data_IF_433415806795
#
_entry.id   IF_433415806795
#
_cell.length_a   1.000
_cell.length_b   1.000
_cell.length_c   1.000
_cell.angle_alpha   90.00
_cell.angle_beta   90.00
_cell.angle_gamma   90.00
#
_symmetry.space_group_name_H-M   'P 1'
#
loop_
_entity.id
_entity.type
_entity.pdbx_description
1 polymer ?
#
# COMPACT_ATOMS: atom_id res chain seq x y z
N UNK A 1 9.42 -17.78 20.59
CA UNK A 1 10.09 -18.01 19.64
C UNK A 1 10.50 -16.80 19.06
N UNK A 2 11.70 -16.64 18.72
CA UNK A 2 11.91 -14.89 17.99
C UNK A 2 11.88 -15.28 16.70
N UNK A 3 11.45 -14.97 15.34
CA UNK A 3 11.32 -15.25 14.15
C UNK A 3 12.59 -14.25 13.65
N UNK A 4 13.41 -14.81 12.63
CA UNK A 4 13.88 -13.16 11.99
C UNK A 4 12.67 -13.22 10.75
N UNK A 5 13.16 -11.95 10.47
CA UNK A 5 11.61 -11.10 9.43
C UNK A 5 12.98 -10.45 8.34
N UNK A 6 12.55 -10.47 7.42
CA UNK A 6 13.20 -9.49 6.27
C UNK A 6 12.22 -8.38 5.95
N UNK A 7 12.27 -7.63 5.59
CA UNK A 7 11.21 -6.62 5.38
C UNK A 7 12.47 -5.92 4.17
N UNK A 8 11.73 -6.18 2.83
CA UNK A 8 12.55 -5.89 1.57
C UNK A 8 11.82 -4.18 1.18
N UNK A 9 12.74 -3.47 0.86
CA UNK A 9 12.58 -1.74 0.61
C UNK A 9 12.02 -1.01 2.13
N UNK A 10 12.81 -0.34 2.47
CA UNK A 10 12.69 0.31 3.74
C UNK A 10 12.02 1.77 3.08
N UNK A 11 11.18 1.91 2.26
CA UNK A 11 10.23 3.48 1.75
C UNK A 11 9.28 3.28 3.30
N UNK A 12 8.60 4.63 2.59
CA UNK A 12 7.60 5.18 3.73
C UNK A 12 6.58 3.84 4.44
N UNK A 13 6.31 3.00 3.87
CA UNK A 13 5.78 1.69 4.82
C UNK A 13 6.70 0.93 5.59
N UNK A 14 7.79 0.81 4.50
CA UNK A 14 8.56 -0.78 4.75
C UNK A 14 9.82 -0.50 6.34
N UNK A 15 10.06 1.20 6.09
CA UNK A 15 10.75 1.58 7.43
C UNK A 15 9.87 1.80 8.73
N UNK A 16 9.00 2.06 8.91
CA UNK A 16 7.88 2.18 10.07
C UNK A 16 7.68 0.92 10.51
N UNK A 17 7.46 -0.45 9.51
CA UNK A 17 6.85 -1.42 9.95
C UNK A 17 7.93 -1.93 10.36
N UNK A 18 9.23 -1.86 9.86
CA UNK A 18 10.75 -2.83 9.97
C UNK A 18 11.22 -2.35 11.70
N UNK A 19 10.41 -0.98 12.37
CA UNK A 19 11.10 -0.46 13.38
C UNK A 19 9.99 -1.18 14.34
N UNK A 20 8.53 -1.26 13.99
CA UNK A 20 7.69 -1.68 14.54
C UNK A 20 7.41 -2.90 15.10
N UNK A 21 7.84 -3.77 14.48
CA UNK A 21 8.05 -5.03 14.77
C UNK A 21 9.34 -5.72 15.48
N UNK A 22 10.89 -4.68 14.94
CA UNK A 22 11.83 -4.61 16.23
C UNK A 22 11.60 -4.53 17.68
N UNK A 23 10.37 -3.34 17.72
CA UNK A 23 9.86 -2.98 19.01
C UNK A 23 9.33 -4.05 19.40
N UNK A 24 8.79 -5.15 18.79
CA UNK A 24 8.04 -5.79 19.59
C UNK A 24 8.63 -7.45 19.70
N UNK A 25 10.07 -7.18 19.62
CA UNK A 25 11.17 -7.87 20.03
C UNK A 25 11.45 -9.43 18.98
N UNK A 26 10.60 -8.63 17.37
CA UNK A 26 11.07 -9.90 16.41
C UNK A 26 13.40 -9.15 15.90
N UNK A 27 13.26 -10.28 15.49
CA UNK A 27 14.63 -10.04 14.96
C UNK A 27 14.83 -9.62 13.33
N UNK A 28 14.46 -8.23 12.91
CA UNK A 28 14.43 -7.58 11.47
C UNK A 28 16.10 -7.30 11.05
N UNK A 29 15.66 -7.70 9.57
CA UNK A 29 16.38 -7.09 8.77
C UNK A 29 15.94 -6.57 7.77
N UNK A 30 16.08 -5.21 7.67
CA UNK A 30 15.63 -4.31 6.97
C UNK A 30 16.38 -3.96 6.00
N UNK A 31 15.85 -4.56 4.15
CA UNK A 31 16.92 -4.32 3.20
C UNK A 31 16.23 -3.18 2.12
N UNK A 32 17.05 -2.59 1.61
CA UNK A 32 17.08 -1.35 0.68
C UNK A 32 18.26 -1.60 0.15
N UNK A 33 18.06 -1.26 -1.82
CA UNK A 33 19.04 -1.26 -2.64
C UNK A 33 20.01 0.36 -2.42
N UNK A 34 19.08 0.87 -2.05
CA UNK A 34 19.69 2.54 -1.58
C UNK A 34 20.90 2.73 -0.66
N UNK A 35 22.34 2.34 -1.04
CA UNK A 35 23.35 2.33 -0.28
C UNK A 35 23.51 3.30 0.53
N UNK A 36 23.32 4.05 0.36
CA UNK A 36 23.20 5.94 0.73
C UNK A 36 22.27 5.88 2.20
N UNK A 37 20.98 5.59 1.80
CA UNK A 37 19.38 5.16 3.20
C UNK A 37 20.32 4.03 3.59
N UNK A 38 21.00 3.24 3.27
CA UNK A 38 21.21 2.08 4.40
C UNK A 38 22.31 2.27 5.57
N UNK A 39 23.45 3.39 4.73
CA UNK A 39 24.38 3.80 6.09
C UNK A 39 23.69 5.27 6.89
N UNK A 40 22.64 5.38 6.01
CA UNK A 40 22.01 6.94 7.53
C UNK A 40 21.36 6.25 8.33
N UNK A 41 20.46 4.94 8.16
CA UNK A 41 20.23 4.31 8.43
C UNK A 41 21.26 3.80 9.92
N UNK A 42 22.10 3.18 9.84
CA UNK A 42 23.18 2.21 10.37
C UNK A 42 24.16 3.47 11.64
N UNK A 43 24.12 4.66 10.50
CA UNK A 43 25.12 5.87 11.46
C UNK A 43 24.21 6.50 12.57
N UNK A 44 22.74 6.05 12.63
CA UNK A 44 21.51 6.53 13.84
C UNK A 44 21.66 7.52 13.16
N UNK A 45 21.42 8.45 11.81
CA UNK A 45 21.48 9.62 11.20
C UNK A 45 20.14 9.69 10.44
N UNK A 46 19.01 8.80 10.60
CA UNK A 46 17.60 9.02 9.87
C UNK A 46 17.11 9.62 10.77
N UNK A 47 16.24 10.69 9.78
CA UNK A 47 15.26 11.46 9.92
C UNK A 47 13.67 11.60 9.16
N UNK A 48 12.75 11.01 9.85
CA UNK A 48 11.20 11.32 9.55
C UNK A 48 10.88 12.95 9.62
N UNK A 49 9.92 12.94 8.61
CA UNK A 49 9.05 14.33 8.56
C UNK A 49 7.76 13.67 9.92
N UNK A 50 7.78 12.31 10.78
CA UNK A 50 7.18 11.69 10.68
C UNK A 50 7.73 11.77 12.56
N UNK A 51 6.98 12.82 13.63
CA UNK A 51 7.79 12.63 15.05
C UNK A 51 7.84 11.21 16.04
N UNK A 52 6.87 10.16 15.41
CA UNK A 52 6.59 9.24 16.41
C UNK A 52 7.44 8.13 15.40
N UNK A 53 7.98 8.43 14.42
CA UNK A 53 8.95 7.59 13.18
C UNK A 53 10.29 7.56 13.99
N UNK A 54 10.62 8.67 14.06
CA UNK A 54 11.78 9.58 14.77
C UNK A 54 12.13 8.66 16.33
N UNK A 55 11.23 8.69 17.06
CA UNK A 55 10.55 8.38 17.84
C UNK A 55 10.92 7.01 18.11
N UNK A 56 10.30 5.63 17.40
CA UNK A 56 10.48 4.60 17.93
C UNK A 56 12.11 4.30 17.01
N UNK A 57 12.40 4.82 15.96
CA UNK A 57 13.83 4.65 15.61
C UNK A 57 15.10 4.49 16.57
N UNK A 58 14.84 5.69 17.39
CA UNK A 58 15.62 6.10 18.42
C UNK A 58 15.74 5.03 19.66
N UNK A 59 14.46 4.38 19.24
CA UNK A 59 14.50 2.94 20.89
C UNK A 59 14.84 1.80 19.89
N UNK A 60 14.97 1.76 18.80
CA UNK A 60 14.49 0.48 18.05
C UNK A 60 15.95 -0.31 18.31
N UNK A 61 16.76 -0.45 19.51
CA UNK A 61 17.37 -1.10 19.76
C UNK A 61 18.23 -2.15 18.80
N UNK A 62 19.19 -3.17 19.32
CA UNK A 62 19.64 -4.51 18.95
C UNK A 62 19.04 -5.20 17.77
N UNK A 63 17.80 -5.29 18.14
CA UNK A 63 17.03 -6.70 17.45
C UNK A 63 16.69 -6.07 15.88
N UNK A 64 16.98 -4.65 15.31
CA UNK A 64 17.42 -4.14 14.18
C UNK A 64 18.88 -4.10 12.97
N UNK A 65 18.65 -4.87 11.60
CA UNK A 65 19.89 -4.56 11.12
C UNK A 65 19.64 -4.08 10.29
N UNK A 66 20.76 -3.29 8.95
CA UNK A 66 20.00 -2.60 7.98
C UNK A 66 21.15 -2.74 6.95
N UNK A 67 20.64 -3.67 5.54
CA UNK A 67 21.71 -3.89 4.66
C UNK A 67 21.34 -3.44 3.35
N UNK A 68 22.19 -4.05 2.22
CA UNK A 68 21.79 -3.83 0.83
C UNK A 68 21.54 -5.24 0.50
N UNK A 69 22.22 -6.51 1.37
CA UNK A 69 22.02 -7.69 1.25
C UNK A 69 21.04 -8.46 2.04
N UNK A 70 20.53 -9.70 1.13
CA UNK A 70 19.19 -10.02 2.01
C UNK A 70 19.74 -11.93 2.75
N UNK A 71 19.57 -11.58 3.79
CA UNK A 71 19.91 -13.05 4.47
C UNK A 71 18.62 -13.69 4.90
N UNK A 72 18.78 -15.16 4.88
CA UNK A 72 17.93 -16.09 5.27
C UNK A 72 16.93 -15.40 6.69
N UNK A 73 15.27 -15.67 6.23
CA UNK A 73 14.88 -15.44 7.21
C UNK A 73 13.48 -16.52 6.86
N UNK A 74 12.47 -15.91 8.58
CA UNK A 74 11.74 -16.89 8.66
C UNK A 74 10.39 -15.93 7.40
N UNK A 75 10.30 -14.79 7.59
CA UNK A 75 9.36 -14.17 6.86
C UNK A 75 10.08 -13.36 6.16
N UNK A 76 9.74 -13.15 5.05
CA UNK A 76 10.49 -11.69 3.87
C UNK A 76 9.02 -11.23 3.67
N UNK A 77 9.30 -9.97 3.93
CA UNK A 77 7.89 -9.07 3.69
C UNK A 77 8.43 -8.07 2.54
N UNK A 78 7.70 -7.92 1.15
CA UNK A 78 7.85 -6.57 0.65
C UNK A 78 7.02 -5.60 0.75
N UNK A 79 7.60 -4.56 1.04
CA UNK A 79 7.06 -3.12 0.68
C UNK A 79 7.71 -2.56 -0.16
N UNK A 80 7.83 -3.01 -1.44
CA UNK A 80 8.40 -2.35 -2.94
C UNK A 80 7.43 -1.41 -3.74
N UNK A 81 7.97 -0.74 -4.56
CA UNK A 81 6.93 0.16 -5.25
C UNK A 81 6.29 -0.47 -6.10
N UNK A 82 5.31 -0.18 -6.98
CA UNK A 82 4.34 -0.59 -7.41
C UNK A 82 3.79 0.53 -8.53
N UNK A 83 4.53 1.18 -9.45
CA UNK A 83 4.41 2.46 -10.28
C UNK A 83 3.70 1.46 -11.26
N UNK A 84 2.86 2.80 -12.08
CA UNK A 84 2.26 2.77 -13.11
C UNK A 84 3.12 3.27 -13.92
N UNK A 85 3.03 2.01 -15.22
CA UNK A 85 3.87 2.39 -16.74
C UNK A 85 3.24 3.48 -17.35
N UNK A 86 3.61 3.66 -18.48
CA UNK A 86 2.81 4.95 -19.52
C UNK A 86 1.71 4.02 -20.33
N UNK A 87 1.77 2.81 -20.18
CA UNK A 87 0.08 1.54 -20.52
C UNK A 87 -0.33 1.88 -19.50
N UNK A 88 -0.51 2.46 -18.50
CA UNK A 88 -1.29 2.60 -17.03
C UNK A 88 -1.39 1.30 -16.66
N UNK A 89 -0.71 0.52 -16.65
CA UNK A 89 -0.25 -1.05 -16.32
C UNK A 89 0.62 -0.62 -14.91
N UNK A 90 0.62 -1.65 -13.90
CA UNK A 90 1.56 -1.87 -12.63
C UNK A 90 2.76 -2.29 -13.37
N UNK A 91 3.55 -1.90 -12.88
CA UNK A 91 5.02 -2.37 -13.35
C UNK A 91 5.44 -3.23 -11.82
N UNK A 92 5.51 -4.19 -12.16
CA UNK A 92 6.14 -5.36 -11.18
C UNK A 92 7.20 -5.59 -11.28
N UNK A 93 8.21 -5.27 -11.66
CA UNK A 93 9.52 -5.37 -11.66
C UNK A 93 10.38 -5.28 -10.37
N UNK A 94 10.13 -4.45 -9.55
CA UNK A 94 10.28 -4.16 -8.05
C UNK A 94 10.63 -5.36 -7.31
N UNK A 95 9.12 -5.97 -7.56
CA UNK A 95 8.60 -6.93 -6.90
C UNK A 95 9.13 -8.01 -7.32
N UNK A 96 9.39 -8.41 -8.68
CA UNK A 96 9.94 -9.74 -9.33
C UNK A 96 11.40 -9.61 -9.07
N UNK A 97 12.16 -8.52 -9.12
CA UNK A 97 13.83 -8.57 -8.33
C UNK A 97 13.69 -9.04 -7.21
N UNK A 98 12.81 -8.65 -6.20
CA UNK A 98 12.76 -8.56 -4.36
C UNK A 98 12.56 -10.22 -4.51
N UNK A 99 11.58 -10.77 -5.01
CA UNK A 99 11.43 -12.26 -5.25
C UNK A 99 12.28 -13.06 -5.57
N UNK A 100 13.35 -12.05 -6.94
CA UNK A 100 14.53 -13.12 -7.20
C UNK A 100 15.68 -13.20 -6.51
N UNK A 101 15.47 -12.05 -5.47
CA UNK A 101 16.84 -12.41 -4.63
C UNK A 101 16.50 -13.13 -3.29
N UNK A 102 14.82 -13.16 -3.00
CA UNK A 102 14.76 -13.89 -2.11
C UNK A 102 14.58 -15.62 -2.46
N UNK A 103 14.67 -15.96 -3.72
CA UNK A 103 14.62 -17.23 -4.02
C UNK A 103 16.10 -17.88 -4.10
N UNK A 104 17.19 -17.47 -3.86
CA UNK A 104 18.76 -17.46 -3.15
C UNK A 104 19.00 -17.80 -1.99
N UNK A 105 18.00 -17.11 -1.04
CA UNK A 105 17.98 -17.53 0.55
C UNK A 105 17.04 -18.12 1.09
N UNK A 106 15.59 -18.43 0.15
CA UNK A 106 14.58 -19.00 1.26
C UNK A 106 14.53 -20.32 1.22
N UNK A 107 14.10 -21.16 2.64
CA UNK A 107 14.06 -22.45 2.90
C UNK A 107 12.71 -23.14 3.11
N UNK A 108 12.67 -24.51 2.69
CA UNK A 108 11.46 -25.04 3.23
C UNK A 108 10.59 -24.30 4.73
N UNK A 109 9.11 -24.06 4.04
CA UNK A 109 8.46 -23.24 5.30
C UNK A 109 8.40 -22.11 5.49
N UNK A 110 9.57 -21.72 4.77
CA UNK A 110 9.65 -20.11 4.80
C UNK A 110 8.44 -19.29 4.21
N UNK A 111 7.82 -18.21 4.50
CA UNK A 111 6.71 -17.05 4.54
C UNK A 111 7.03 -16.17 3.72
N UNK A 112 6.62 -15.40 2.44
CA UNK A 112 6.90 -14.32 1.36
C UNK A 112 5.39 -13.54 1.93
N UNK A 113 5.40 -12.34 2.23
CA UNK A 113 4.12 -11.52 2.22
C UNK A 113 4.65 -10.27 1.69
N UNK A 114 3.24 -10.15 0.41
CA UNK A 114 3.42 -8.96 0.05
C UNK A 114 2.57 -8.02 0.56
N UNK A 115 3.12 -6.67 1.02
CA UNK A 115 1.95 -5.55 1.47
C UNK A 115 2.00 -4.86 0.19
N UNK A 116 2.63 -4.41 -0.52
CA UNK A 116 2.49 -3.87 -2.20
C UNK A 116 1.77 -4.14 -2.49
N UNK A 117 0.78 -2.49 -2.74
CA UNK A 117 -0.63 -2.53 -3.34
C UNK A 117 -0.33 -3.60 -4.97
N UNK A 118 -0.95 -4.51 -5.47
CA UNK A 118 -0.73 -5.40 -6.85
C UNK A 118 -1.85 -5.31 -7.27
N UNK A 119 -2.04 -5.51 -8.46
CA UNK A 119 -3.29 -5.80 -9.41
C UNK A 119 -4.04 -7.54 -8.69
N UNK A 120 -4.91 -7.72 -8.89
CA UNK A 120 -5.63 -8.90 -8.71
C UNK A 120 -4.82 -10.04 -9.52
N UNK A 121 -4.74 -11.05 -8.91
CA UNK A 121 -3.96 -12.39 -9.06
C UNK A 121 -2.32 -12.15 -9.47
N UNK A 122 -1.71 -10.91 -8.61
CA UNK A 122 -0.62 -11.14 -8.69
C UNK A 122 0.18 -11.66 -7.86
N UNK A 123 -0.25 -11.96 -6.98
CA UNK A 123 0.44 -13.05 -5.99
C UNK A 123 0.28 -14.04 -5.87
N UNK A 124 -0.51 -14.79 -6.94
CA UNK A 124 -0.63 -15.99 -7.13
C UNK A 124 0.60 -16.07 -8.51
N UNK A 125 0.56 -15.38 -9.44
CA UNK A 125 1.43 -15.14 -9.92
C UNK A 125 2.99 -14.94 -9.50
N UNK A 126 3.45 -14.86 -8.40
CA UNK A 126 4.61 -14.74 -7.90
C UNK A 126 4.79 -15.90 -7.43
N UNK A 127 3.88 -16.02 -6.74
CA UNK A 127 3.62 -17.86 -6.03
C UNK A 127 4.40 -18.72 -7.61
N UNK A 128 3.90 -18.79 -8.42
CA UNK A 128 4.22 -19.80 -9.73
C UNK A 128 5.38 -19.32 -9.92
N UNK A 129 5.90 -17.87 -10.03
CA UNK A 129 7.00 -17.47 -10.51
C UNK A 129 8.52 -17.96 -9.63
N UNK A 130 8.23 -17.66 -8.46
CA UNK A 130 8.81 -18.65 -7.10
C UNK A 130 9.44 -20.21 -7.45
N UNK A 131 7.46 -20.94 -7.57
CA UNK A 131 7.57 -22.34 -7.28
C UNK A 131 8.90 -22.46 -9.13
N UNK A 132 8.82 -21.61 -10.03
CA UNK A 132 10.20 -22.14 -11.43
C UNK A 132 11.41 -21.62 -10.91
N UNK A 133 11.85 -20.51 -10.07
CA UNK A 133 13.17 -20.38 -9.63
C UNK A 133 13.60 -21.52 -8.77
N UNK A 134 12.89 -22.00 -7.61
CA UNK A 134 13.15 -22.90 -6.72
C UNK A 134 12.14 -24.37 -6.86
N UNK A 135 12.30 -24.88 -8.20
CA UNK A 135 11.63 -26.38 -8.21
C UNK A 135 11.91 -27.34 -7.13
N UNK A 136 12.66 -27.57 -6.34
CA UNK A 136 13.50 -27.99 -5.42
C UNK A 136 11.92 -27.40 -4.21
N UNK A 137 11.79 -26.48 -3.77
CA UNK A 137 10.66 -26.03 -2.83
C UNK A 137 9.12 -25.90 -3.27
N UNK A 138 9.03 -26.29 -4.34
CA UNK A 138 7.68 -26.60 -5.33
C UNK A 138 6.56 -26.83 -3.71
N UNK A 139 5.52 -26.10 -3.09
CA UNK A 139 4.69 -26.58 -2.93
C UNK A 139 5.27 -26.38 -1.27
N UNK A 140 6.46 -26.28 -0.83
CA UNK A 140 7.24 -26.21 0.68
C UNK A 140 7.42 -24.80 0.95
N UNK A 141 6.98 -23.43 0.18
CA UNK A 141 6.80 -22.49 1.07
C UNK A 141 5.12 -21.96 1.24
N UNK A 142 5.28 -21.07 1.70
CA UNK A 142 3.98 -20.51 1.80
C UNK A 142 4.22 -18.48 1.52
N UNK A 143 3.03 -18.12 1.01
CA UNK A 143 2.67 -17.13 0.58
C UNK A 143 1.36 -16.39 0.66
N UNK A 144 1.27 -15.07 1.35
CA UNK A 144 0.43 -13.92 1.63
C UNK A 144 0.04 -12.60 0.95
N UNK A 145 -0.77 -12.14 1.01
CA UNK A 145 -1.00 -10.71 0.46
C UNK A 145 -1.86 -10.30 1.83
N UNK A 146 -1.13 -9.25 2.20
CA UNK A 146 -1.28 -8.00 3.22
C UNK A 146 -1.25 -7.02 3.05
N UNK A 147 -2.13 -5.99 2.13
CA UNK A 147 -2.39 -4.65 2.23
C UNK A 147 -2.13 -3.82 3.45
N UNK A 148 -1.24 -3.11 3.42
CA UNK A 148 -0.90 -1.97 4.26
C UNK A 148 -1.92 -0.48 3.82
N UNK A 149 -2.73 -0.09 4.82
CA UNK A 149 -3.60 0.80 4.55
C UNK A 149 -3.66 2.36 5.27
N UNK A 150 -1.89 2.52 5.56
CA UNK A 150 -1.64 4.02 6.66
C UNK A 150 -1.74 4.62 5.67
N UNK A 151 -1.97 6.00 6.04
CA UNK A 151 -2.07 7.16 5.23
C UNK A 151 -0.69 7.60 5.96
N UNK A 152 0.06 8.85 5.25
CA UNK A 152 1.08 9.92 5.20
C UNK A 152 0.95 10.54 6.74
N UNK A 153 1.79 10.78 7.73
CA UNK A 153 1.66 11.50 8.71
C UNK A 153 0.99 11.00 9.85
N UNK A 154 0.39 9.62 9.92
CA UNK A 154 -0.25 9.13 10.69
C UNK A 154 0.33 7.65 10.67
N UNK A 155 1.17 7.09 10.12
CA UNK A 155 1.89 5.85 9.49
C UNK A 155 1.63 4.63 10.80
N UNK A 156 2.08 5.05 11.96
CA UNK A 156 2.44 3.85 12.86
C UNK A 156 1.33 4.14 14.06
N UNK A 157 0.54 5.14 14.04
CA UNK A 157 -1.02 4.36 14.47
C UNK A 157 -1.79 3.63 13.65
N UNK A 158 -1.59 4.46 12.39
CA UNK A 158 -2.98 3.46 11.47
C UNK A 158 -2.44 1.72 11.40
N UNK A 159 -0.95 1.88 11.23
CA UNK A 159 -0.28 0.14 11.12
C UNK A 159 -0.95 -0.24 12.49
N UNK A 160 -0.89 0.46 13.43
CA UNK A 160 -1.42 -0.80 14.83
C UNK A 160 -3.17 -0.25 15.16
N UNK A 161 -3.94 0.71 14.73
CA UNK A 161 -5.45 0.71 14.91
C UNK A 161 -6.46 0.15 13.64
N UNK A 162 -5.52 0.32 12.55
CA UNK A 162 -6.63 -0.12 11.50
C UNK A 162 -6.63 -1.78 11.25
N UNK A 163 -7.96 -2.25 10.75
CA UNK A 163 -8.39 -3.61 10.41
C UNK A 163 -7.17 -4.29 9.44
N UNK A 164 -6.86 -5.41 9.73
CA UNK A 164 -6.25 -5.98 8.74
C UNK A 164 -6.96 -6.84 8.14
N UNK A 165 -6.06 -7.24 6.62
CA UNK A 165 -6.54 -8.62 5.62
C UNK A 165 -5.70 -9.14 5.12
N UNK A 166 -5.21 -10.62 5.85
CA UNK A 166 -4.35 -11.35 5.30
C UNK A 166 -5.36 -12.31 4.44
N UNK A 167 -4.99 -12.12 2.72
CA UNK A 167 -5.45 -13.20 1.28
C UNK A 167 -3.96 -14.01 1.86
N UNK A 168 -5.03 -15.90 2.04
CA UNK A 168 -4.17 -16.65 2.23
C UNK A 168 -4.93 -18.14 2.26
N UNK A 169 -4.73 -19.42 2.41
CA UNK A 169 -4.76 -20.51 2.88
C UNK A 169 -4.59 -20.42 4.35
N UNK A 170 -5.27 -21.25 5.27
CA UNK A 170 -5.72 -21.16 6.67
C UNK A 170 -4.29 -21.33 7.53
N UNK A 171 -3.57 -22.36 6.72
CA UNK A 171 -2.15 -22.79 7.58
C UNK A 171 -1.20 -21.00 7.47
N UNK A 172 -1.58 -20.32 6.31
CA UNK A 172 -0.84 -19.77 5.80
C UNK A 172 -1.11 -18.07 6.76
N UNK A 173 -1.85 -18.25 6.91
CA UNK A 173 -2.79 -16.69 7.86
C UNK A 173 -2.24 -17.23 9.32
N UNK A 174 -2.15 -18.29 9.79
CA UNK A 174 -1.68 -18.59 10.79
C UNK A 174 -0.58 -18.80 11.51
N UNK A 175 0.45 -18.57 10.81
CA UNK A 175 1.79 -17.94 10.48
C UNK A 175 2.11 -16.43 10.27
N UNK A 176 1.40 -15.72 10.09
CA UNK A 176 1.30 -14.51 9.35
C UNK A 176 0.55 -13.80 10.73
N UNK A 177 -0.48 -14.43 11.24
CA UNK A 177 -1.31 -13.73 12.25
C UNK A 177 -0.58 -13.52 13.51
N UNK A 178 0.24 -14.90 13.71
CA UNK A 178 1.41 -14.57 14.94
C UNK A 178 2.71 -13.51 14.88
N UNK A 179 2.73 -13.07 13.73
CA UNK A 179 3.48 -11.48 14.05
C UNK A 179 2.48 -10.25 14.09
N UNK A 180 1.37 -10.33 13.13
CA UNK A 180 0.58 -9.04 12.89
C UNK A 180 -0.06 -8.87 14.33
N UNK A 181 -0.22 -9.87 15.12
CA UNK A 181 -1.18 -9.76 16.32
C UNK A 181 -0.50 -9.39 17.44
N UNK A 182 1.02 -9.23 17.01
CA UNK A 182 1.62 -8.48 18.41
C UNK A 182 1.48 -7.12 18.29
N UNK A 183 1.32 -6.43 17.02
CA UNK A 183 1.23 -5.12 17.16
C UNK A 183 -0.01 -4.46 16.88
N UNK A 184 -0.99 -5.30 15.30
CA UNK A 184 -2.32 -4.89 15.66
C UNK A 184 -3.25 -4.74 16.77
N UNK A 185 -3.83 -3.78 17.12
CA UNK A 185 -5.12 -3.87 18.20
C UNK A 185 -6.31 -3.88 17.61
N UNK A 186 -6.31 -4.02 16.14
CA UNK A 186 -7.41 -4.19 15.58
C UNK A 186 -7.73 -5.49 15.24
N UNK A 187 -8.81 -6.33 14.55
CA UNK A 187 -9.05 -7.44 14.37
C UNK A 187 -8.33 -7.63 13.12
N UNK A 188 -8.03 -9.32 12.80
CA UNK A 188 -7.04 -9.59 11.76
C UNK A 188 -8.16 -10.53 11.06
N UNK A 189 -8.38 -9.92 10.20
CA UNK A 189 -9.36 -11.57 8.93
C UNK A 189 -8.69 -12.36 7.97
N UNK A 190 -9.07 -13.14 7.35
CA UNK A 190 -8.38 -14.18 6.54
C UNK A 190 -9.49 -14.28 5.14
N UNK A 191 -8.74 -14.06 4.16
CA UNK A 191 -9.69 -13.82 2.74
C UNK A 191 -8.95 -14.74 2.14
N UNK A 192 -9.54 -14.99 0.85
CA UNK A 192 -8.87 -15.82 -0.49
C UNK A 192 -7.58 -14.28 -0.68
N UNK A 193 -6.91 -14.85 -1.44
CA UNK A 193 -5.77 -13.57 -1.87
C UNK A 193 -6.29 -12.77 -2.93
N UNK A 194 -6.98 -13.14 -3.99
CA UNK A 194 -7.60 -12.08 -5.05
C UNK A 194 -8.44 -11.52 -4.38
N UNK A 195 -9.40 -11.56 -3.60
CA UNK A 195 -10.31 -11.04 -2.60
C UNK A 195 -9.71 -9.81 -1.30
N UNK A 196 -8.65 -10.18 -1.09
CA UNK A 196 -7.98 -9.36 -0.23
C UNK A 196 -6.98 -7.60 -1.47
N UNK A 197 -6.67 -8.25 -2.48
CA UNK A 197 -5.83 -7.93 -3.75
C UNK A 197 -7.18 -7.17 -3.97
N UNK A 198 -8.16 -7.36 -4.35
CA UNK A 198 -9.00 -6.84 -4.54
C UNK A 198 -9.73 -5.51 -3.87
N UNK A 199 -10.08 -5.88 -2.55
CA UNK A 199 -10.43 -5.07 -1.34
C UNK A 199 -9.68 -3.68 -1.20
N UNK A 200 -8.23 -4.01 -1.56
CA UNK A 200 -7.84 -2.61 -1.30
C UNK A 200 -7.56 -1.79 -2.23
N UNK A 201 -7.71 -2.09 -3.67
CA UNK A 201 -7.84 -1.65 -5.02
C UNK A 201 -9.62 -0.58 -4.97
N UNK A 202 -10.41 -1.77 -4.51
CA UNK A 202 -12.10 -0.84 -4.72
C UNK A 202 -11.81 -0.23 -3.45
N UNK A 203 -11.15 0.39 -2.48
CA UNK A 203 -11.27 1.34 -1.46
C UNK A 203 -10.81 2.26 -1.87
N UNK A 204 -9.79 2.29 -2.40
CA UNK A 204 -9.12 3.39 -3.30
C UNK A 204 -9.57 4.06 -4.80
N UNK A 205 -10.57 3.35 -5.27
CA UNK A 205 -11.40 3.67 -6.47
C UNK A 205 -12.73 4.02 -6.03
N UNK A 206 -12.82 3.60 -4.67
CA UNK A 206 -14.60 4.01 -4.33
C UNK A 206 -14.43 5.58 -3.79
N UNK A 207 -13.20 5.88 -3.04
CA UNK A 207 -12.96 7.26 -2.52
C UNK A 207 -12.78 7.92 -4.16
N UNK A 208 -12.05 7.70 -5.32
CA UNK A 208 -11.66 8.14 -6.36
C UNK A 208 -13.32 8.75 -6.56
N UNK A 209 -14.56 7.61 -6.93
CA UNK A 209 -15.41 7.91 -7.46
C UNK A 209 -16.19 9.26 -7.07
N UNK A 210 -16.34 8.93 -5.41
CA UNK A 210 -16.67 9.96 -4.44
C UNK A 210 -16.30 11.20 -4.79
N UNK A 211 -14.98 11.57 -4.97
CA UNK A 211 -14.54 13.06 -5.21
C UNK A 211 -14.81 13.49 -6.61
N UNK A 212 -14.75 12.45 -7.19
CA UNK A 212 -15.05 12.85 -9.09
C UNK A 212 -16.52 13.22 -9.10
N UNK A 213 -17.22 12.56 -8.33
CA UNK A 213 -19.27 12.83 -7.65
C UNK A 213 -19.39 14.19 -7.27
N UNK A 214 -18.27 14.80 -6.40
CA UNK A 214 -18.51 15.98 -5.95
C UNK A 214 -17.97 17.28 -6.68
N UNK A 215 -16.45 16.67 -7.03
CA UNK A 215 -15.87 17.61 -8.25
C UNK A 215 -16.88 18.17 -9.10
N UNK A 216 -17.41 17.01 -10.24
CA UNK A 216 -18.43 16.88 -11.22
C UNK A 216 -19.46 17.88 -10.64
N UNK A 217 -20.43 18.00 -9.52
CA UNK A 217 -21.45 18.42 -8.72
C UNK A 217 -21.59 19.84 -9.20
N UNK A 218 -20.16 20.29 -8.25
CA UNK A 218 -19.31 21.63 -7.89
C UNK A 218 -19.34 22.41 -9.44
N UNK A 219 -18.97 21.80 -10.44
CA UNK A 219 -18.74 22.52 -11.70
C UNK A 219 -19.65 22.90 -12.18
N UNK A 220 -20.83 21.97 -12.48
CA UNK A 220 -22.09 22.18 -12.84
C UNK A 220 -22.93 23.28 -11.76
N UNK A 221 -23.03 22.96 -10.65
CA UNK A 221 -24.22 24.07 -10.21
C UNK A 221 -23.41 25.55 -10.19
N UNK A 222 -22.34 25.41 -9.97
CA UNK A 222 -21.06 27.11 -10.43
C UNK A 222 -21.86 27.14 -11.26
N UNK A 223 -22.63 26.75 -12.70
CA UNK A 223 -22.59 27.06 -13.52
C UNK A 223 -24.32 27.80 -13.78
N UNK A 224 -24.84 27.37 -12.63
CA UNK A 224 -26.51 27.64 -12.13
C UNK A 224 -26.29 28.51 -10.76
N UNK A 225 -25.31 29.25 -10.71
CA UNK A 225 -25.39 30.21 -9.36
C UNK A 225 -25.45 29.65 -8.13
N UNK A 226 -25.35 28.10 -7.85
CA UNK A 226 -26.11 27.66 -7.00
C UNK A 226 -24.54 27.48 -5.90
N UNK A 227 -24.83 27.57 -4.43
CA UNK A 227 -23.45 27.26 -3.33
C UNK A 227 -23.92 25.40 -2.75
N UNK A 228 -22.57 24.76 -3.93
CA UNK A 228 -22.53 23.55 -3.26
C UNK A 228 -22.06 23.30 -2.33
N UNK A 229 -21.69 24.20 -1.26
CA UNK A 229 -21.14 23.79 -0.08
C UNK A 229 -22.64 23.88 0.88
N UNK A 230 -22.93 24.16 0.38
CA UNK A 230 -24.65 24.65 1.16
C UNK A 230 -25.43 23.53 0.58
N UNK A 231 -25.58 22.97 -0.21
CA UNK A 231 -25.94 21.67 -1.23
C UNK A 231 -25.42 20.04 0.09
N UNK A 232 -24.61 20.55 0.00
CA UNK A 232 -23.61 19.16 1.01
C UNK A 232 -24.12 19.06 2.07
N UNK A 233 -24.05 20.40 2.91
CA UNK A 233 -24.73 20.46 4.43
C UNK A 233 -26.17 19.65 4.34
N UNK A 234 -27.23 20.42 3.48
CA UNK A 234 -28.53 19.96 3.15
C UNK A 234 -28.70 18.23 2.71
N UNK A 235 -28.14 17.72 1.89
CA UNK A 235 -27.84 16.65 1.59
C UNK A 235 -27.40 15.29 2.46
N UNK A 236 -26.20 16.21 3.27
CA UNK A 236 -25.72 15.09 4.65
C UNK A 236 -26.82 15.42 5.32
N UNK A 237 -27.69 15.82 5.49
CA UNK A 237 -28.56 15.22 6.89
C UNK A 237 -29.44 13.84 6.26
N UNK A 238 -29.58 13.27 5.21
CA UNK A 238 -29.94 12.63 4.95
C UNK A 238 -29.10 11.40 5.22
N UNK A 239 -29.63 10.22 6.31
CA UNK A 239 -28.67 9.10 6.71
C UNK A 239 -28.31 8.22 5.97
N UNK A 240 -27.96 8.21 4.58
CA UNK A 240 -28.01 7.49 3.99
C UNK A 240 -26.73 7.94 2.40
N UNK A 241 -26.47 9.37 3.16
CA UNK A 241 -25.84 10.23 1.89
C UNK A 241 -24.80 10.68 2.78
N UNK A 242 -23.18 10.72 1.92
CA UNK A 242 -22.23 11.20 2.43
C UNK A 242 -21.73 12.03 1.32
N UNK A 243 -21.89 12.69 1.16
CA UNK A 243 -21.36 13.66 -0.23
C UNK A 243 -20.03 14.57 0.33
N UNK A 244 -18.94 14.24 -0.16
CA UNK A 244 -17.26 14.61 0.28
C UNK A 244 -17.33 16.08 -0.47
N UNK A 245 -16.58 17.34 0.41
CA UNK A 245 -16.54 18.24 0.09
C UNK A 245 -15.61 17.78 -1.62
N UNK A 246 -15.99 19.03 -2.61
CA UNK A 246 -15.27 19.31 -3.66
C UNK A 246 -13.45 19.84 -2.92
N UNK A 247 -12.77 18.81 -4.22
CA UNK A 247 -11.24 19.41 -4.43
C UNK A 247 -10.80 20.01 -5.39
N UNK A 248 -9.57 20.62 -5.19
CA UNK A 248 -8.92 21.04 -6.40
C UNK A 248 -8.19 19.96 -7.70
N UNK A 249 -8.19 18.80 -6.82
CA UNK A 249 -7.82 17.30 -8.20
C UNK A 249 -7.96 16.37 -6.82
N UNK A 250 -7.45 14.91 -7.14
CA UNK A 250 -6.82 14.01 -6.62
C UNK A 250 -5.81 13.96 -6.99
N UNK A 251 -4.60 14.18 -6.16
CA UNK A 251 -3.37 13.74 -5.53
C UNK A 251 -2.69 12.66 -5.06
N UNK A 252 -2.09 12.63 -4.71
CA UNK A 252 -1.01 11.25 -4.16
C UNK A 252 -0.42 9.89 -4.88
N UNK A 253 -0.03 8.95 -4.69
CA UNK A 253 0.56 7.82 -4.91
C UNK A 253 -0.59 6.57 -5.35
N UNK A 254 -1.85 6.89 -4.82
CA UNK A 254 -2.69 5.76 -4.42
C UNK A 254 -3.80 5.92 -5.10
N UNK A 255 -4.90 6.95 -4.51
CA UNK A 255 -6.04 6.98 -5.22
C UNK A 255 -5.97 7.16 -6.96
N UNK A 256 -5.12 8.07 -7.46
CA UNK A 256 -5.00 8.16 -8.75
C UNK A 256 -4.81 6.71 -9.66
N UNK A 257 -4.05 6.39 -9.02
CA UNK A 257 -3.28 4.90 -9.43
C UNK A 257 -4.02 3.96 -9.04
N UNK A 258 -4.48 3.21 -8.23
CA UNK A 258 -5.07 2.07 -7.83
C UNK A 258 -6.26 1.52 -8.66
N UNK A 259 -6.90 2.85 -9.05
CA UNK A 259 -8.01 2.39 -9.92
C UNK A 259 -7.80 1.78 -11.44
N UNK A 260 -6.79 1.91 -11.58
CA UNK A 260 -6.04 1.33 -13.12
C UNK A 260 -5.72 -0.19 -12.83
N UNK A 261 -4.86 -0.61 -11.43
CA UNK A 261 -4.79 -1.99 -11.62
C UNK A 261 -6.12 -2.74 -11.08
N UNK A 262 -7.48 -2.10 -10.85
CA UNK A 262 -8.60 -3.40 -11.27
C UNK A 262 -8.89 -3.90 -12.75
N UNK A 263 -7.58 -3.27 -13.56
CA UNK A 263 -7.77 -3.67 -15.03
C UNK A 263 -8.93 -4.22 -15.72
N UNK A 264 -10.08 -3.89 -15.39
CA UNK A 264 -11.24 -3.81 -16.09
C UNK A 264 -11.11 -3.64 -17.40
N UNK A 265 -11.44 -4.55 -17.96
CA UNK A 265 -11.76 -4.07 -19.80
C UNK A 265 -12.19 -2.89 -20.08
N UNK A 266 -11.58 -2.04 -20.87
CA UNK A 266 -11.77 -0.86 -21.24
C UNK A 266 -13.05 -0.95 -22.01
N UNK A 267 -14.30 -0.54 -20.75
CA UNK A 267 -15.86 -0.52 -21.49
C UNK A 267 -16.31 1.18 -21.69
N UNK A 268 -17.19 1.68 -22.90
CA UNK A 268 -17.38 3.06 -22.50
C UNK A 268 -18.24 3.76 -21.18
N UNK A 269 -18.79 2.47 -20.71
CA UNK A 269 -19.35 2.84 -19.12
C UNK A 269 -18.49 2.34 -18.72
N UNK A 270 -17.05 2.07 -18.02
CA UNK A 270 -16.54 2.08 -17.26
C UNK A 270 -16.35 3.07 -16.50
N UNK A 271 -17.53 3.28 -15.07
CA UNK A 271 -17.54 4.48 -13.79
C UNK A 271 -16.24 4.55 -13.47
N UNK A 272 -15.55 4.36 -13.59
CA UNK A 272 -13.79 3.80 -12.34
C UNK A 272 -13.25 5.16 -13.84
N UNK A 273 -13.31 4.51 -14.40
CA UNK A 273 -12.23 5.25 -15.73
C UNK A 273 -12.74 6.75 -15.93
N UNK A 274 -14.23 6.93 -16.13
CA UNK A 274 -14.51 7.81 -16.22
C UNK A 274 -14.51 8.76 -15.18
N UNK A 275 -14.76 8.27 -13.99
CA UNK A 275 -14.11 9.10 -12.36
C UNK A 275 -12.57 10.09 -12.38
N UNK A 276 -11.86 8.49 -12.85
CA UNK A 276 -10.47 9.19 -12.92
C UNK A 276 -10.38 10.37 -14.11
N UNK A 277 -10.77 10.27 -15.37
CA UNK A 277 -10.75 11.62 -16.14
C UNK A 277 -11.63 12.47 -15.72
N UNK A 278 -12.88 12.55 -14.73
CA UNK A 278 -13.12 13.87 -14.71
C UNK A 278 -12.20 14.38 -13.68
N UNK A 279 -11.99 13.33 -12.06
CA UNK A 279 -10.96 13.90 -11.19
C UNK A 279 -9.22 14.78 -11.99
N UNK A 280 -8.63 14.17 -13.50
CA UNK A 280 -7.50 14.31 -13.89
C UNK A 280 -8.51 15.86 -14.92
N UNK A 281 -9.44 15.93 -15.48
CA UNK A 281 -10.08 17.36 -15.97
C UNK A 281 -9.97 18.30 -15.30
N UNK A 282 -10.11 18.09 -13.68
CA UNK A 282 -10.38 18.80 -12.99
C UNK A 282 -9.31 19.98 -12.63
N UNK A 283 -8.17 19.08 -12.17
CA UNK A 283 -6.75 19.56 -12.10
C UNK A 283 -6.53 20.86 -13.29
N UNK A 284 -6.78 20.56 -14.44
CA UNK A 284 -6.32 20.91 -15.35
C UNK A 284 -7.46 22.36 -15.81
N UNK A 285 -8.47 22.28 -15.83
CA UNK A 285 -9.33 23.38 -15.41
C UNK A 285 -9.28 24.30 -14.39
N UNK A 286 -8.88 24.13 -13.45
CA UNK A 286 -8.47 24.68 -12.08
C UNK A 286 -7.09 25.30 -12.31
N UNK A 287 -6.14 25.00 -13.08
CA UNK A 287 -4.96 25.93 -13.50
C UNK A 287 -5.10 26.67 -14.27
N UNK A 288 -6.20 25.97 -15.68
CA UNK A 288 -6.53 27.15 -16.42
C UNK A 288 -7.20 28.73 -16.14
N UNK A 289 -8.39 28.15 -15.14
CA UNK A 289 -8.92 29.30 -14.47
C UNK A 289 -7.86 30.23 -13.60
N UNK A 290 -6.48 29.73 -12.50
CA UNK A 290 -6.21 30.47 -11.88
C UNK A 290 -5.01 31.11 -13.04
N UNK A 291 -4.62 31.08 -13.79
CA UNK A 291 -3.72 31.55 -15.21
C UNK A 291 -4.27 32.79 -15.73
N UNK A 292 -5.78 32.82 -15.65
CA UNK A 292 -6.58 34.12 -16.36
C UNK A 292 -6.82 34.63 -15.67
N UNK A 293 -6.70 34.57 -14.41
CA UNK A 293 -6.75 35.44 -12.87
C UNK A 293 -5.22 36.43 -13.02
N UNK A 294 -4.45 35.59 -13.31
CA UNK A 294 -2.75 35.98 -13.06
C UNK A 294 -2.71 37.15 -14.04
N UNK A 295 -3.65 36.98 -14.87
CA UNK A 295 -3.38 37.93 -16.92
C UNK A 295 -4.36 39.21 -16.49
#
# INVERSE_FOLDING_TARGET
MKFNISIIGLGYIGLPFALLLSKKGFNVNGVDVNKKKIETLNKGKFISEEADINKIYKLSGNNISYSTKLFNSKFYILCLPTPINKSLKCDLSFLIDGLTQISEVIKINDTIIIESTVPIGTTSYLFNLMCKLRPDLKGNFNIAFSPEKAIPGNTLNEMQNNYRIIGSNKKTFNLVWKIYSKFSKNKIYNYKIEEAEASKLIENSFRDNQLAFSNYLDSELKKKKLNFKKIIEICNLHPRVNLLKPSIGVGGHCIPIDPYFLNFKAHKDNMILMSRRLNDKRTSSIATKLKKLIR
#
